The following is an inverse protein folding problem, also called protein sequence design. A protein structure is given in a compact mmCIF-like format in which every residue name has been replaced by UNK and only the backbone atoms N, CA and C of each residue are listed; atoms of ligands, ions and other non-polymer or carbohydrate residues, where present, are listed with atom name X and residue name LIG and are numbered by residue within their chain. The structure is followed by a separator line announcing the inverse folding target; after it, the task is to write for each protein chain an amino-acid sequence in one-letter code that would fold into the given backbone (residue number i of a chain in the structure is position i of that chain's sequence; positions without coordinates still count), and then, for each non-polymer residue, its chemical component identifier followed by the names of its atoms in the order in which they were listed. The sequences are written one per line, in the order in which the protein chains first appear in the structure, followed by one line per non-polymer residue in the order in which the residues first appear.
data_IF_864121594332
#
_entry.id   IF_864121594332
#
_cell.length_a   1.000
_cell.length_b   1.000
_cell.length_c   1.000
_cell.angle_alpha   90.00
_cell.angle_beta   90.00
_cell.angle_gamma   90.00
#
_symmetry.space_group_name_H-M   'P 1'
#
loop_
_entity.id
_entity.type
_entity.pdbx_description
1 polymer ?
#
# COMPACT_ATOMS: atom_id res chain seq x y z
N UNK A 1 -16.97 -14.87 -1.83
CA UNK A 1 -16.29 -14.34 -2.35
C UNK A 1 -15.08 -13.65 -1.11
N UNK A 2 -14.15 -13.97 -1.16
CA UNK A 2 -12.92 -14.16 0.16
C UNK A 2 -12.79 -12.33 0.22
N UNK A 3 -12.88 -12.31 1.38
CA UNK A 3 -12.56 -10.93 1.45
C UNK A 3 -11.53 -9.89 1.36
N UNK A 4 -11.76 -8.96 0.91
CA UNK A 4 -10.29 -8.26 0.50
C UNK A 4 -9.51 -8.01 1.04
N UNK A 5 -8.35 -8.21 0.88
CA UNK A 5 -6.78 -8.30 1.83
C UNK A 5 -6.32 -7.14 2.17
N UNK A 6 -6.24 -6.64 3.74
CA UNK A 6 -5.77 -5.56 3.94
C UNK A 6 -4.28 -5.44 4.31
N UNK A 7 -4.24 -4.11 3.60
CA UNK A 7 -2.34 -4.07 2.54
C UNK A 7 -1.97 -2.27 3.45
N UNK A 8 -0.76 -2.05 3.58
CA UNK A 8 -0.11 -1.10 3.53
C UNK A 8 1.26 -1.12 2.85
N UNK A 9 1.33 0.11 2.40
CA UNK A 9 2.42 0.57 1.18
C UNK A 9 3.15 1.94 1.99
N UNK A 10 4.61 1.22 2.55
CA UNK A 10 5.13 2.39 3.27
C UNK A 10 6.40 3.08 1.85
N UNK A 11 6.61 4.26 1.74
CA UNK A 11 8.13 4.43 1.29
C UNK A 11 9.22 4.87 1.89
N UNK A 12 10.27 4.64 2.05
CA UNK A 12 11.89 4.74 2.88
C UNK A 12 12.61 5.49 1.50
N UNK A 13 13.68 5.59 1.90
CA UNK A 13 14.78 6.68 0.75
C UNK A 13 14.53 5.44 -0.54
N UNK A 14 13.97 6.74 -1.83
CA UNK A 14 13.31 5.43 -2.73
C UNK A 14 13.46 6.56 -4.27
N UNK A 15 13.20 5.98 -5.12
CA UNK A 15 12.98 6.99 -6.44
C UNK A 15 11.52 6.81 -7.15
N UNK A 16 10.76 5.76 -6.18
CA UNK A 16 9.54 5.68 -6.50
C UNK A 16 9.19 4.78 -7.57
N UNK A 17 9.99 4.32 -8.37
CA UNK A 17 10.13 3.27 -9.33
C UNK A 17 9.06 2.19 -9.34
N UNK A 18 9.32 1.24 -8.10
CA UNK A 18 8.74 0.75 -7.72
C UNK A 18 7.06 0.51 -8.21
N UNK A 19 6.69 1.66 -7.37
CA UNK A 19 5.28 2.02 -6.98
C UNK A 19 4.79 2.60 -8.20
N UNK A 20 5.26 3.29 -9.12
CA UNK A 20 5.11 3.21 -10.55
C UNK A 20 5.09 2.52 -11.30
N UNK A 21 6.09 1.15 -11.51
CA UNK A 21 5.71 0.25 -11.83
C UNK A 21 4.67 -0.73 -11.57
N UNK A 22 3.92 -0.44 -10.30
CA UNK A 22 2.69 -1.25 -10.00
C UNK A 22 1.51 -0.56 -10.80
N UNK A 23 1.29 0.92 -10.97
CA UNK A 23 0.41 1.37 -10.93
C UNK A 23 0.24 1.52 -12.59
N UNK A 24 1.67 1.18 -13.78
CA UNK A 24 1.70 1.18 -14.93
C UNK A 24 1.27 -0.35 -15.44
N UNK A 25 0.59 -0.98 -14.87
CA UNK A 25 -0.47 -2.17 -15.08
C UNK A 25 -1.40 -1.44 -15.55
N UNK A 26 -1.83 -0.22 -16.14
CA UNK A 26 -2.84 -0.02 -16.30
C UNK A 26 -4.20 -0.84 -16.09
N UNK A 27 -5.13 -1.33 -17.08
CA UNK A 27 -5.99 -1.87 -16.83
C UNK A 27 -6.21 -3.25 -15.76
N UNK A 28 -4.99 -3.97 -16.11
CA UNK A 28 -4.86 -4.72 -14.85
C UNK A 28 -5.07 -4.67 -13.34
N UNK A 29 -4.87 -2.93 -13.42
CA UNK A 29 -5.17 -2.76 -11.64
C UNK A 29 -6.83 -2.78 -11.31
N UNK A 30 -7.76 -3.42 -12.65
CA UNK A 30 -8.90 -2.80 -11.98
C UNK A 30 -8.97 -4.72 -12.05
N UNK A 31 -8.40 -5.69 -11.83
CA UNK A 31 -8.56 -7.34 -11.57
C UNK A 31 -7.86 -6.65 -9.82
N UNK A 32 -7.07 -5.91 -9.86
CA UNK A 32 -5.90 -5.99 -8.83
C UNK A 32 -6.89 -5.39 -7.50
N UNK A 33 -7.21 -4.47 -7.57
CA UNK A 33 -7.98 -3.27 -6.60
C UNK A 33 -9.16 -3.79 -6.16
N UNK A 34 -10.26 -4.45 -6.38
CA UNK A 34 -10.97 -4.93 -5.73
C UNK A 34 -10.65 -6.06 -4.78
N UNK A 35 -9.47 -6.70 -4.53
CA UNK A 35 -8.62 -7.90 -3.67
C UNK A 35 -8.23 -7.25 -2.38
N UNK A 36 -7.79 -5.86 -2.61
CA UNK A 36 -7.05 -5.43 -1.54
C UNK A 36 -7.66 -4.18 -0.92
N UNK A 37 -7.44 -4.26 0.24
CA UNK A 37 -7.55 -2.90 1.39
C UNK A 37 -6.71 -1.81 1.18
N UNK A 38 -6.99 -0.98 0.92
CA UNK A 38 -5.27 -0.31 1.16
C UNK A 38 -5.82 0.93 2.27
N UNK A 39 -5.46 0.17 3.42
CA UNK A 39 -5.25 1.01 4.66
C UNK A 39 -4.11 2.13 4.59
N UNK A 40 -3.27 2.38 4.25
CA UNK A 40 -1.70 3.50 4.01
C UNK A 40 -0.76 3.27 2.58
N UNK A 41 -1.36 4.27 2.55
CA UNK A 41 -0.25 4.51 0.85
C UNK A 41 -0.29 6.42 0.39
N UNK A 42 0.86 6.50 1.51
CA UNK A 42 0.81 7.76 1.37
C UNK A 42 0.85 8.96 0.26
N UNK A 43 1.97 8.50 -0.70
CA UNK A 43 2.14 8.86 -1.85
C UNK A 43 0.93 8.79 -3.20
N UNK A 44 -0.22 7.61 -2.98
CA UNK A 44 -0.93 8.20 -3.34
C UNK A 44 -2.65 8.10 -3.11
N UNK A 45 -2.71 8.06 -2.21
CA UNK A 45 -3.55 8.52 -1.33
C UNK A 45 -3.63 9.62 -0.05
N UNK A 46 -4.60 10.62 0.64
CA UNK A 46 -4.09 11.40 1.63
C UNK A 46 -3.82 10.60 2.84
N UNK A 47 -2.97 9.34 3.14
CA UNK A 47 -2.76 9.20 4.50
C UNK A 47 -1.27 9.51 5.33
N UNK A 48 -1.57 9.92 6.22
CA UNK A 48 -0.41 10.60 7.20
C UNK A 48 -0.24 9.64 8.13
N UNK A 49 1.00 9.53 8.72
CA UNK A 49 1.80 8.68 9.36
C UNK A 49 0.46 8.04 10.81
N UNK A 50 0.61 8.96 11.26
CA UNK A 50 -0.92 8.88 12.49
C UNK A 50 -2.04 8.12 12.27
N UNK A 51 -2.69 7.88 11.27
CA UNK A 51 -3.43 6.92 10.78
C UNK A 51 -3.21 5.68 10.32
N UNK A 52 -1.57 5.33 10.13
CA UNK A 52 -1.10 3.79 10.56
C UNK A 52 -0.87 3.38 11.89
N UNK A 53 -0.30 4.59 12.62
CA UNK A 53 -0.29 4.50 13.88
C UNK A 53 -1.75 3.82 14.37
N UNK A 54 -2.56 4.46 14.40
CA UNK A 54 -4.28 4.45 14.89
C UNK A 54 -4.35 3.00 14.37
N UNK A 55 -4.21 2.11 13.86
CA UNK A 55 -4.31 0.99 13.21
C UNK A 55 -4.41 -0.07 14.79
N UNK A 56 -5.07 -1.31 14.76
CA UNK A 56 -4.60 -2.08 16.04
C UNK A 56 -3.56 -2.77 15.32
N UNK A 57 -2.83 -3.39 16.69
CA UNK A 57 -1.42 -4.28 16.08
C UNK A 57 -1.98 -5.61 15.66
N UNK A 58 -1.22 -5.73 14.53
CA UNK A 58 -1.89 -6.86 13.44
C UNK A 58 -2.86 -7.00 12.75
N UNK A 59 -3.23 -6.29 12.87
CA UNK A 59 -4.56 -5.50 11.95
C UNK A 59 -4.55 -5.43 10.48
N UNK A 60 -3.59 -5.17 9.72
CA UNK A 60 -2.82 -4.95 8.62
C UNK A 60 -2.14 -6.58 7.87
N UNK A 61 -2.38 -7.48 7.13
CA UNK A 61 -2.09 -8.73 6.90
C UNK A 61 -0.43 -8.21 5.95
N UNK A 62 -0.45 -7.63 5.80
CA UNK A 62 1.10 -7.22 4.69
C UNK A 62 1.28 -5.73 4.66
N UNK A 63 2.26 -5.67 4.42
CA UNK A 63 2.64 -4.42 4.27
C UNK A 63 4.26 -4.64 3.24
N UNK A 64 3.96 -3.67 2.71
CA UNK A 64 4.70 -3.45 1.30
C UNK A 64 5.86 -2.13 1.76
N UNK A 65 7.30 -2.44 1.85
CA UNK A 65 8.40 -1.32 1.92
C UNK A 65 8.77 -0.74 1.02
N UNK A 66 9.04 0.27 0.29
CA UNK A 66 9.44 0.69 -1.27
C UNK A 66 10.79 1.29 -0.60
N UNK A 67 11.93 0.88 -1.30
CA UNK A 67 13.33 1.96 -0.97
C UNK A 67 13.93 1.35 0.12
N UNK A 68 15.40 2.14 0.56
CA UNK A 68 16.24 2.15 1.64
C UNK A 68 15.40 2.17 3.26
N UNK A 69 15.57 0.87 4.09
CA UNK A 69 15.12 1.35 5.26
C UNK A 69 16.86 1.80 6.17
N UNK A 70 16.62 3.58 6.55
CA UNK A 70 17.69 3.23 7.31
C UNK A 70 17.67 3.10 8.67
#
# INVERSE_FOLDING_TARGET
MTEPTSIAMAQGSSCWGCFQSLIDIHLNLATVLPLIDIKYWQCVADFKLKDLEGYPDKSITVGLYEGMAR
#
